data_IF_199575647168
#
_entry.id   IF_199575647168
#
_cell.length_a   1.000
_cell.length_b   1.000
_cell.length_c   1.000
_cell.angle_alpha   90.00
_cell.angle_beta   90.00
_cell.angle_gamma   90.00
#
_symmetry.space_group_name_H-M   'P 1'
#
loop_
_entity.id
_entity.type
_entity.pdbx_description
1 polymer ?
#
# COMPACT_ATOMS: atom_id res chain seq x y z
N UNK A 1 19.01 -54.70 21.62
CA UNK A 1 17.11 -54.17 21.71
C UNK A 1 17.10 -52.28 21.74
N UNK A 2 16.16 -52.32 21.11
CA UNK A 2 15.48 -50.67 20.85
C UNK A 2 16.61 -49.85 20.18
N UNK A 3 16.84 -49.65 19.10
CA UNK A 3 16.52 -48.29 18.38
C UNK A 3 15.34 -47.25 18.95
N UNK A 4 15.93 -46.18 19.24
CA UNK A 4 15.07 -44.56 18.98
C UNK A 4 15.99 -43.24 18.48
N UNK A 5 15.81 -42.94 16.90
CA UNK A 5 16.06 -42.21 16.33
C UNK A 5 15.37 -40.83 17.45
N UNK A 6 16.46 -39.69 17.36
CA UNK A 6 16.28 -38.42 17.49
C UNK A 6 16.06 -37.79 16.25
N UNK A 7 15.02 -37.40 15.70
CA UNK A 7 14.68 -36.16 14.80
C UNK A 7 15.36 -34.95 15.10
N UNK A 8 16.21 -34.32 14.90
CA UNK A 8 15.94 -32.83 15.43
C UNK A 8 14.99 -32.35 14.09
N UNK A 9 13.62 -31.93 15.14
CA UNK A 9 12.72 -31.20 14.45
C UNK A 9 13.29 -29.96 13.65
N UNK A 10 12.86 -29.52 12.25
CA UNK A 10 12.86 -28.49 11.28
C UNK A 10 11.75 -27.42 12.15
N UNK A 11 12.59 -26.80 13.09
CA UNK A 11 11.66 -24.97 12.96
C UNK A 11 11.98 -24.70 11.92
N UNK A 12 11.38 -24.50 10.49
CA UNK A 12 10.51 -23.60 9.43
C UNK A 12 10.29 -22.26 10.59
N UNK A 13 11.18 -21.53 10.45
CA UNK A 13 11.91 -20.01 10.90
C UNK A 13 10.80 -19.16 9.45
N UNK A 14 9.67 -18.61 10.05
CA UNK A 14 8.40 -17.70 9.65
C UNK A 14 10.06 -16.97 8.39
N UNK A 15 8.86 -16.96 7.09
CA UNK A 15 9.72 -16.03 6.20
C UNK A 15 8.63 -14.62 6.52
N UNK A 16 8.94 -14.11 7.86
CA UNK A 16 8.16 -12.21 7.22
C UNK A 16 9.35 -11.69 6.18
N UNK A 17 8.15 -11.67 5.68
CA UNK A 17 7.79 -10.67 4.56
C UNK A 17 7.69 -9.38 4.88
N UNK A 18 8.69 -8.63 4.47
CA UNK A 18 8.46 -7.23 4.97
C UNK A 18 8.51 -6.44 3.87
N UNK A 19 7.35 -6.29 3.94
CA UNK A 19 6.45 -5.31 3.29
C UNK A 19 6.68 -4.11 3.50
N UNK A 20 7.76 -3.45 3.73
CA UNK A 20 8.10 -2.23 3.86
C UNK A 20 8.65 -1.42 2.76
N UNK A 21 8.45 -0.58 1.87
CA UNK A 21 8.98 0.67 1.36
C UNK A 21 9.68 -0.07 0.52
N UNK A 22 10.19 -1.10 -0.29
CA UNK A 22 10.45 -1.68 -1.15
C UNK A 22 10.19 -1.37 -2.55
N UNK A 23 9.41 -0.06 -2.40
CA UNK A 23 8.83 0.41 -4.05
C UNK A 23 9.84 1.68 -4.42
N UNK A 24 10.78 2.36 -3.44
CA UNK A 24 11.04 3.38 -3.53
C UNK A 24 12.82 3.31 -3.33
N UNK A 25 13.82 1.65 -3.54
CA UNK A 25 15.29 1.84 -2.79
C UNK A 25 15.41 0.78 -3.09
N UNK A 26 16.00 0.28 -4.64
CA UNK A 26 17.26 0.04 -5.11
C UNK A 26 17.36 1.15 -6.26
N UNK A 27 18.17 1.98 -6.41
CA UNK A 27 19.71 1.85 -6.59
C UNK A 27 20.47 2.89 -6.59
N UNK A 28 20.39 2.90 -5.03
CA UNK A 28 21.51 3.90 -4.38
C UNK A 28 22.37 3.35 -3.85
N UNK A 29 23.64 2.39 -4.06
CA UNK A 29 24.64 2.32 -3.14
C UNK A 29 25.09 0.47 -4.00
N UNK A 30 25.65 0.67 -5.21
CA UNK A 30 26.93 0.05 -5.96
C UNK A 30 27.95 1.01 -6.16
N UNK A 31 28.53 1.42 -5.47
CA UNK A 31 30.01 2.17 -5.86
C UNK A 31 31.07 2.35 -4.72
N UNK A 32 31.72 1.21 -5.62
CA UNK A 32 32.84 0.67 -4.78
C UNK A 32 33.65 0.34 -5.82
N UNK A 33 34.29 0.61 -7.22
CA UNK A 33 36.09 1.50 -6.94
C UNK A 33 36.06 2.42 -8.47
N UNK A 34 36.84 2.93 -8.36
CA UNK A 34 37.38 3.20 -9.74
C UNK A 34 37.03 4.99 -10.08
N UNK A 35 37.58 6.16 -10.19
CA UNK A 35 37.63 7.48 -10.78
C UNK A 35 37.03 7.25 -11.97
N UNK A 36 36.32 8.01 -12.13
CA UNK A 36 36.38 9.48 -13.22
C UNK A 36 34.73 9.78 -13.51
N UNK A 37 34.64 11.47 -13.79
CA UNK A 37 33.27 11.80 -13.26
C UNK A 37 33.04 11.51 -14.63
N UNK A 38 31.88 10.69 -14.55
CA UNK A 38 30.45 10.01 -15.34
C UNK A 38 29.45 10.81 -15.60
N UNK A 39 29.06 11.13 -16.66
CA UNK A 39 28.00 11.87 -17.29
C UNK A 39 26.98 10.79 -17.00
N UNK A 40 25.72 11.61 -16.11
CA UNK A 40 24.55 10.96 -15.92
C UNK A 40 23.82 11.13 -17.54
N UNK A 41 24.20 9.46 -17.98
CA UNK A 41 23.12 9.61 -19.00
C UNK A 41 21.78 8.74 -18.76
N UNK A 42 20.55 9.44 -18.82
CA UNK A 42 19.39 9.57 -18.35
C UNK A 42 19.13 8.05 -19.40
N UNK A 43 18.82 6.80 -19.21
CA UNK A 43 18.37 5.84 -19.68
C UNK A 43 16.89 6.14 -20.90
N UNK A 44 16.86 6.28 -21.98
CA UNK A 44 15.47 6.73 -22.68
C UNK A 44 14.51 5.58 -22.13
N UNK A 45 12.96 6.08 -22.46
CA UNK A 45 12.30 5.60 -21.41
C UNK A 45 11.69 4.48 -22.74
N UNK A 46 11.91 4.20 -23.40
CA UNK A 46 11.71 2.77 -24.58
C UNK A 46 12.52 1.89 -23.85
N UNK A 47 13.39 1.81 -23.56
CA UNK A 47 14.60 0.98 -22.74
C UNK A 47 13.84 0.39 -21.49
N UNK A 48 12.96 1.50 -20.63
CA UNK A 48 13.16 0.99 -19.34
C UNK A 48 11.15 0.25 -19.36
N UNK A 49 10.88 0.74 -20.84
CA UNK A 49 9.21 -0.09 -21.21
C UNK A 49 9.47 -1.39 -21.33
N UNK A 50 10.51 -1.71 -22.70
CA UNK A 50 11.28 -2.82 -23.01
C UNK A 50 11.36 -3.53 -21.55
N UNK A 51 12.39 -3.45 -20.37
CA UNK A 51 12.37 -3.95 -19.17
C UNK A 51 10.90 -4.32 -18.23
N UNK A 52 10.43 -3.40 -18.12
CA UNK A 52 9.02 -3.71 -17.58
C UNK A 52 7.98 -4.93 -17.97
N UNK A 53 8.15 -5.13 -19.49
CA UNK A 53 7.56 -5.74 -20.54
C UNK A 53 8.36 -7.20 -20.37
N UNK A 54 9.11 -7.00 -20.61
CA UNK A 54 10.18 -8.36 -20.02
C UNK A 54 9.96 -9.29 -18.73
N UNK A 55 10.12 -8.26 -17.83
CA UNK A 55 9.57 -8.71 -16.79
C UNK A 55 8.05 -9.13 -16.30
N UNK A 56 7.16 -8.62 -16.96
CA UNK A 56 5.47 -8.89 -17.48
C UNK A 56 5.96 -10.22 -18.00
N UNK A 57 6.17 -10.68 -18.82
CA UNK A 57 6.65 -11.73 -19.28
C UNK A 57 7.05 -13.19 -18.61
N UNK A 58 7.93 -12.87 -17.60
CA UNK A 58 8.12 -13.74 -16.76
C UNK A 58 7.07 -14.28 -15.56
N UNK A 59 6.38 -12.99 -15.08
CA UNK A 59 5.69 -13.53 -14.64
C UNK A 59 4.08 -14.24 -14.78
N UNK A 60 4.49 -13.44 -16.33
CA UNK A 60 2.49 -14.95 -16.99
C UNK A 60 3.50 -15.73 -16.77
N UNK A 61 4.75 -16.44 -17.56
CA UNK A 61 5.11 -17.53 -17.58
C UNK A 61 5.01 -18.73 -15.89
N UNK A 62 5.29 -17.26 -14.89
CA UNK A 62 5.27 -18.12 -13.63
C UNK A 62 3.70 -18.16 -13.11
N UNK A 63 2.74 -17.58 -13.35
CA UNK A 63 1.28 -17.68 -13.93
C UNK A 63 0.59 -16.77 -12.99
N UNK A 64 1.54 -15.74 -12.37
CA UNK A 64 1.48 -14.56 -11.64
C UNK A 64 0.80 -13.41 -12.18
N UNK A 65 -0.27 -13.63 -13.18
CA UNK A 65 -1.19 -12.28 -13.99
C UNK A 65 -1.12 -11.10 -13.24
N UNK A 66 -1.79 -11.04 -12.14
CA UNK A 66 -1.38 -9.79 -11.43
C UNK A 66 -0.33 -9.01 -11.42
N UNK A 67 0.95 -9.69 -10.82
CA UNK A 67 2.06 -8.79 -10.79
C UNK A 67 2.35 -8.97 -13.05
N UNK A 68 1.94 -9.31 -13.24
CA UNK A 68 2.69 -9.40 -14.67
C UNK A 68 1.72 -8.28 -15.43
N UNK A 69 0.21 -7.80 -15.19
CA UNK A 69 0.04 -6.97 -15.39
C UNK A 69 0.16 -5.74 -14.46
N UNK A 70 0.82 -4.94 -13.79
CA UNK A 70 1.53 -4.03 -13.05
C UNK A 70 2.36 -4.16 -14.06
N UNK A 71 3.30 -4.90 -14.08
CA UNK A 71 4.46 -4.54 -15.12
C UNK A 71 4.00 -3.91 -16.26
N UNK A 72 3.02 -4.57 -16.91
CA UNK A 72 2.53 -4.17 -18.15
C UNK A 72 2.19 -2.87 -18.55
N UNK A 73 1.32 -2.72 -17.49
CA UNK A 73 1.20 -0.39 -17.26
C UNK A 73 2.20 -0.11 -17.21
N UNK A 74 3.42 -0.61 -16.69
CA UNK A 74 4.41 0.44 -16.08
C UNK A 74 4.78 0.32 -17.51
N UNK A 75 4.94 -0.66 -18.36
CA UNK A 75 5.44 -0.98 -19.80
C UNK A 75 4.71 0.24 -20.49
N UNK A 76 3.64 0.25 -21.04
CA UNK A 76 2.32 1.26 -21.25
C UNK A 76 3.04 2.57 -21.03
N UNK A 77 3.02 3.07 -19.89
CA UNK A 77 3.06 4.36 -19.16
C UNK A 77 4.50 4.78 -19.56
N UNK A 78 5.81 4.04 -19.45
CA UNK A 78 7.13 4.31 -20.12
C UNK A 78 7.14 4.37 -21.55
N UNK A 79 6.27 4.09 -22.16
CA UNK A 79 6.37 3.72 -24.11
C UNK A 79 4.97 3.70 -24.38
N UNK A 80 3.87 4.90 -24.60
CA UNK A 80 2.78 4.37 -25.14
C UNK A 80 3.15 3.70 -26.60
N UNK A 81 4.20 3.92 -27.24
CA UNK A 81 4.01 3.09 -28.52
C UNK A 81 4.16 1.36 -28.47
N UNK A 82 4.77 0.85 -27.17
CA UNK A 82 5.27 -0.44 -26.51
C UNK A 82 3.91 -1.20 -27.07
N UNK A 83 3.17 -1.29 -28.31
CA UNK A 83 2.04 -2.17 -28.74
C UNK A 83 2.01 -3.51 -28.11
N UNK A 84 3.28 -4.11 -28.00
CA UNK A 84 3.34 -5.71 -27.41
C UNK A 84 2.90 -5.32 -26.06
N UNK A 85 3.50 -4.41 -25.26
CA UNK A 85 2.85 -4.29 -23.77
C UNK A 85 1.55 -4.47 -23.90
N UNK A 86 1.17 -3.38 -24.88
CA UNK A 86 -0.63 -2.78 -24.74
C UNK A 86 -1.33 -3.95 -25.28
N UNK A 87 -1.28 -5.29 -26.15
CA UNK A 87 -1.76 -6.21 -26.77
C UNK A 87 -1.68 -7.17 -25.89
N UNK A 88 -0.89 -7.43 -24.56
CA UNK A 88 -0.69 -8.40 -24.03
C UNK A 88 -1.56 -8.28 -22.44
N UNK A 89 -1.47 -6.79 -22.50
CA UNK A 89 -2.54 -6.48 -20.99
C UNK A 89 -3.70 -6.43 -21.66
N UNK A 90 -4.21 -5.89 -22.72
CA UNK A 90 -5.68 -6.20 -23.06
C UNK A 90 -6.09 -7.45 -23.27
N UNK A 91 -5.02 -8.74 -23.53
CA UNK A 91 -4.98 -9.88 -23.71
C UNK A 91 -5.48 -10.49 -22.18
N UNK A 92 -4.88 -10.34 -21.08
CA UNK A 92 -5.01 -10.49 -20.04
C UNK A 92 -6.09 -9.81 -19.28
N UNK A 93 -6.73 -8.49 -19.16
CA UNK A 93 -7.64 -7.83 -18.75
C UNK A 93 -9.16 -8.41 -19.48
N UNK A 94 -8.79 -8.13 -20.99
CA UNK A 94 -9.85 -8.43 -21.61
C UNK A 94 -10.80 -9.64 -21.54
N UNK A 95 -10.20 -11.03 -20.51
CA UNK A 95 -10.74 -12.07 -20.50
C UNK A 95 -11.37 -11.84 -19.01
N UNK A 96 -11.18 -10.54 -18.32
CA UNK A 96 -12.31 -10.63 -16.95
C UNK A 96 -13.20 -9.74 -16.77
N UNK A 97 -13.75 -9.67 -18.01
CA UNK A 97 -15.08 -8.55 -17.60
C UNK A 97 -16.77 -9.34 -17.86
N UNK A 98 -17.31 -9.29 -16.96
CA UNK A 98 -18.90 -9.10 -16.85
C UNK A 98 -19.08 -8.44 -16.13
N UNK A 99 -20.52 -7.37 -16.25
CA UNK A 99 -20.31 -6.39 -15.80
C UNK A 99 -22.07 -6.30 -14.26
N UNK A 100 -22.37 -6.11 -13.73
CA UNK A 100 -23.38 -5.80 -13.30
C UNK A 100 -23.61 -4.47 -12.70
N UNK A 101 -25.13 -3.57 -12.88
CA UNK A 101 -25.35 -2.74 -12.37
C UNK A 101 -26.06 -2.09 -11.83
N UNK A 102 -25.80 -0.45 -11.10
CA UNK A 102 -26.59 0.36 -10.31
C UNK A 102 -28.88 -0.38 -10.39
N UNK A 103 -29.26 0.62 -9.02
CA UNK A 103 -29.32 1.34 -8.62
C UNK A 103 -29.41 2.34 -6.72
N UNK A 104 -29.26 3.23 -6.57
CA UNK A 104 -29.74 4.29 -5.38
C UNK A 104 -30.45 4.12 -4.14
N UNK A 105 -30.22 5.42 -3.56
CA UNK A 105 -31.17 5.77 -2.44
C UNK A 105 -30.05 6.39 -1.40
N UNK A 106 -30.45 7.60 -0.82
CA UNK A 106 -30.20 8.63 -0.38
C UNK A 106 -30.73 8.93 0.99
N UNK A 107 -29.71 9.79 2.06
CA UNK A 107 -30.14 10.00 3.39
C UNK A 107 -29.17 10.92 4.15
N UNK A 108 -28.99 11.79 4.85
CA UNK A 108 -28.03 12.04 5.74
C UNK A 108 -28.70 13.22 6.64
N UNK A 109 -27.69 13.91 7.48
CA UNK A 109 -27.35 12.63 8.98
C UNK A 109 -28.03 12.74 10.38
N UNK A 110 -27.99 12.19 11.20
CA UNK A 110 -27.79 12.17 12.90
C UNK A 110 -26.77 10.98 13.54
N UNK A 111 -25.63 11.13 13.34
CA UNK A 111 -25.43 10.40 14.29
C UNK A 111 -24.51 10.66 15.84
N UNK A 112 -24.68 10.50 17.04
CA UNK A 112 -24.37 10.06 18.01
C UNK A 112 -23.60 9.29 17.81
N UNK A 113 -22.30 9.51 18.69
CA UNK A 113 -21.23 8.40 18.27
C UNK A 113 -21.65 6.98 19.03
N UNK A 114 -21.65 6.38 18.34
CA UNK A 114 -21.99 4.58 18.74
C UNK A 114 -20.70 3.92 19.12
N UNK A 115 -20.64 3.42 20.62
CA UNK A 115 -19.65 2.30 20.84
C UNK A 115 -18.91 1.12 19.87
N UNK A 116 -17.84 1.74 19.43
CA UNK A 116 -17.47 0.39 18.43
C UNK A 116 -17.69 -0.80 18.90
N UNK A 117 -18.22 -2.17 18.76
CA UNK A 117 -17.80 -2.89 19.23
C UNK A 117 -16.71 -3.80 18.75
N UNK A 118 -15.69 -3.89 19.79
CA UNK A 118 -14.40 -4.21 19.77
C UNK A 118 -14.05 -6.09 19.40
N UNK A 119 -14.95 -6.52 19.56
CA UNK A 119 -15.11 -7.76 18.96
C UNK A 119 -15.13 -7.97 17.41
N UNK A 120 -15.50 -7.26 16.33
CA UNK A 120 -15.46 -7.26 15.47
C UNK A 120 -14.17 -7.24 14.20
N UNK A 121 -13.37 -6.70 15.11
CA UNK A 121 -12.14 -6.47 14.27
C UNK A 121 -10.60 -7.66 14.97
N UNK A 122 -11.38 -8.66 15.64
CA UNK A 122 -10.58 -9.95 16.23
C UNK A 122 -10.81 -10.74 15.34
N UNK A 123 -11.27 -11.15 14.43
CA UNK A 123 -12.02 -11.86 13.82
C UNK A 123 -11.34 -11.66 11.81
N UNK A 124 -11.51 -12.92 11.28
CA UNK A 124 -10.98 -12.20 9.84
C UNK A 124 -12.11 -11.96 8.98
N UNK A 125 -11.74 -10.96 8.10
CA UNK A 125 -12.34 -10.40 7.38
C UNK A 125 -12.00 -10.50 5.96
N UNK A 126 -13.19 -10.71 4.96
CA UNK A 126 -13.26 -11.56 3.51
C UNK A 126 -14.40 -10.50 3.05
N UNK A 127 -13.97 -10.01 1.94
CA UNK A 127 -12.98 -9.71 1.41
C UNK A 127 -12.47 -8.09 2.30
N UNK A 128 -10.77 -7.95 2.71
CA UNK A 128 -10.72 -7.21 3.32
C UNK A 128 -10.98 -6.05 2.92
N UNK A 129 -11.23 -5.86 1.49
CA UNK A 129 -11.37 -4.23 0.84
C UNK A 129 -12.56 -3.80 1.25
N UNK A 130 -13.31 -4.19 2.18
CA UNK A 130 -14.60 -3.61 2.63
C UNK A 130 -13.92 -2.76 4.14
N UNK A 131 -12.59 -2.77 4.14
CA UNK A 131 -11.99 -2.05 5.30
C UNK A 131 -11.44 -0.65 4.54
N UNK A 132 -11.45 -0.95 3.29
CA UNK A 132 -10.49 0.39 2.60
C UNK A 132 -11.75 1.02 2.55
N UNK A 133 -11.40 2.52 2.20
CA UNK A 133 -12.62 3.63 2.21
C UNK A 133 -13.59 3.74 1.06
N UNK A 134 -14.33 4.04 1.08
CA UNK A 134 -15.07 4.16 -0.56
C UNK A 134 -15.02 5.19 -0.89
N UNK A 135 -14.69 6.47 -0.46
CA UNK A 135 -14.89 8.00 -0.66
C UNK A 135 -13.88 8.53 0.12
N UNK A 136 -13.58 10.23 0.31
CA UNK A 136 -13.12 10.84 0.58
C UNK A 136 -13.11 12.00 -0.17
N UNK A 137 -13.76 13.57 0.62
CA UNK A 137 -14.05 14.54 -0.43
C UNK A 137 -12.55 14.72 -0.54
N UNK A 138 -12.33 15.59 -1.78
CA UNK A 138 -11.33 16.25 -2.74
C UNK A 138 -10.25 15.62 -3.33
N UNK A 139 -10.97 14.54 -2.74
CA UNK A 139 -9.71 12.71 -3.41
C UNK A 139 -11.06 12.09 -4.39
N UNK A 140 -10.25 11.54 -5.55
CA UNK A 140 -9.93 10.81 -6.46
C UNK A 140 -9.73 9.08 -6.23
N UNK A 141 -10.34 8.43 -5.78
CA UNK A 141 -9.90 7.12 -5.51
C UNK A 141 -9.69 6.47 -6.91
N UNK A 142 -8.75 5.61 -6.14
CA UNK A 142 -8.16 4.28 -7.42
C UNK A 142 -8.83 3.27 -7.38
N UNK A 143 -8.37 2.02 -8.02
CA UNK A 143 -8.50 0.95 -7.95
C UNK A 143 -7.78 -0.18 -6.64
N UNK A 144 -9.21 -0.58 -6.31
CA UNK A 144 -8.59 -1.24 -4.85
C UNK A 144 -7.88 -2.53 -5.31
N UNK A 145 -6.56 -2.72 -4.56
CA UNK A 145 -6.11 -3.87 -4.60
C UNK A 145 -6.15 -4.77 -3.35
N UNK A 146 -5.94 -5.71 -3.40
CA UNK A 146 -6.13 -7.08 -2.48
C UNK A 146 -5.13 -8.20 -2.57
N UNK A 147 -4.65 -8.76 -1.26
CA UNK A 147 -3.89 -9.51 -1.34
C UNK A 147 -4.04 -10.73 -0.36
N UNK A 148 -3.78 -11.05 0.21
CA UNK A 148 -3.68 -12.64 1.17
C UNK A 148 -4.43 -11.69 2.10
N UNK A 149 -3.54 -10.89 2.91
CA UNK A 149 -3.14 -10.34 3.80
C UNK A 149 -3.26 -8.87 4.41
N UNK A 150 -3.52 -7.75 3.05
CA UNK A 150 -3.62 -6.63 3.07
C UNK A 150 -4.82 -6.38 1.62
N UNK A 151 -5.01 -5.18 1.84
CA UNK A 151 -5.79 -4.34 0.86
C UNK A 151 -5.13 -2.94 0.75
N UNK A 152 -5.18 -2.16 -0.19
CA UNK A 152 -4.82 -0.92 -0.24
C UNK A 152 -6.14 -0.17 -1.59
N UNK A 153 -5.96 0.76 -1.37
CA UNK A 153 -7.00 2.24 -2.48
C UNK A 153 -5.50 3.52 -2.51
N UNK A 154 -5.60 3.88 -3.68
CA UNK A 154 -4.85 5.44 -3.54
C UNK A 154 -5.98 5.93 -4.22
N UNK A 155 -5.85 7.40 -3.51
CA UNK A 155 -6.46 8.21 -4.22
C UNK A 155 -5.44 9.91 -4.54
N UNK A 156 -5.63 10.51 -5.46
CA UNK A 156 -5.05 11.60 -6.24
C UNK A 156 -5.91 12.61 -6.08
N UNK A 157 -5.49 13.78 -5.45
CA UNK A 157 -6.39 15.05 -5.22
C UNK A 157 -7.21 15.49 -6.31
N UNK A 158 -8.45 15.79 -6.51
CA UNK A 158 -9.00 16.36 -7.55
C UNK A 158 -8.49 17.46 -8.19
N UNK A 159 -8.22 18.66 -7.19
CA UNK A 159 -7.57 20.03 -7.33
C UNK A 159 -6.31 19.70 -7.18
N UNK A 160 -4.92 19.89 -7.98
CA UNK A 160 -4.08 19.42 -7.79
C UNK A 160 -3.30 21.02 -7.40
N UNK A 161 -2.05 20.87 -6.57
CA UNK A 161 -1.47 22.32 -5.83
C UNK A 161 -1.39 22.22 -4.79
N UNK A 162 -2.02 21.19 -3.70
CA UNK A 162 -2.16 21.25 -2.75
C UNK A 162 -0.21 20.38 -1.97
N UNK A 163 -0.26 20.44 -0.70
CA UNK A 163 1.10 19.77 -0.28
C UNK A 163 1.57 18.13 -0.43
N UNK A 164 0.09 17.75 -0.47
CA UNK A 164 0.00 15.90 -0.48
C UNK A 164 -0.09 15.93 -1.96
N UNK A 165 0.49 14.99 -3.13
CA UNK A 165 -0.04 14.93 -3.96
C UNK A 165 -0.85 13.45 -4.54
N UNK A 166 -0.65 12.87 -3.41
CA UNK A 166 -1.20 11.34 -3.51
C UNK A 166 -1.35 10.89 -2.22
N UNK A 167 -2.23 9.83 -1.74
CA UNK A 167 -2.82 9.03 -0.68
C UNK A 167 -2.95 7.64 -1.06
N UNK A 168 -2.49 6.69 0.36
CA UNK A 168 -2.34 5.76 -0.08
C UNK A 168 -2.85 5.43 1.15
N UNK A 169 -4.50 4.47 1.13
CA UNK A 169 -5.05 3.74 2.38
C UNK A 169 -4.60 1.77 2.43
N UNK A 170 -4.16 1.69 3.15
CA UNK A 170 -3.76 0.28 3.28
C UNK A 170 -4.35 -0.18 4.40
N UNK A 171 -4.69 -1.34 4.61
CA UNK A 171 -5.31 -2.22 5.95
C UNK A 171 -4.55 -3.56 6.00
N UNK A 172 -3.83 -4.27 6.62
CA UNK A 172 -2.75 -5.27 6.93
C UNK A 172 -3.22 -5.96 8.18
N UNK A 173 -4.13 -7.14 8.13
CA UNK A 173 -4.27 -8.24 8.87
C UNK A 173 -3.23 -9.03 9.32
N UNK A 174 -2.74 -8.67 10.15
CA UNK A 174 -1.63 -8.97 11.20
C UNK A 174 -2.12 -10.16 11.85
N UNK A 175 -2.83 -11.07 12.14
CA UNK A 175 -3.33 -12.05 12.82
C UNK A 175 -3.70 -12.21 14.04
N UNK A 176 -3.56 -11.27 14.74
CA UNK A 176 -3.56 -10.99 16.35
C UNK A 176 -3.66 -9.00 16.60
N UNK A 177 -4.30 -8.63 17.56
CA UNK A 177 -3.65 -7.22 18.48
C UNK A 177 -2.34 -7.20 18.82
N UNK A 178 -1.64 -8.09 19.45
CA UNK A 178 0.31 -8.08 19.48
C UNK A 178 0.55 -8.34 18.61
N UNK A 179 0.54 -8.83 17.31
CA UNK A 179 1.10 -8.31 15.85
C UNK A 179 1.09 -7.21 15.33
N UNK A 180 -0.64 -6.68 15.44
CA UNK A 180 -0.72 -5.26 14.98
C UNK A 180 -0.36 -3.98 15.78
N UNK A 181 -0.01 -4.19 17.04
CA UNK A 181 0.93 -3.26 18.24
C UNK A 181 2.60 -3.68 17.54
N UNK A 182 2.76 -4.65 17.38
CA UNK A 182 4.53 -5.13 16.73
C UNK A 182 4.78 -4.37 15.62
N UNK A 183 3.80 -4.78 14.64
CA UNK A 183 3.80 -3.61 12.96
C UNK A 183 4.11 -2.44 13.57
N UNK A 184 3.51 -1.62 14.31
CA UNK A 184 3.51 -0.34 14.25
C UNK A 184 4.97 0.25 14.97
N UNK A 185 5.57 -0.82 15.89
CA UNK A 185 6.14 -0.32 16.67
C UNK A 185 7.91 -0.28 15.92
N UNK A 186 7.84 -1.54 15.68
CA UNK A 186 8.67 -2.13 14.79
C UNK A 186 9.25 -1.19 13.73
N UNK A 187 8.54 -1.08 12.67
CA UNK A 187 7.89 -0.82 11.41
C UNK A 187 7.87 0.39 11.32
N UNK A 188 6.71 0.94 11.36
CA UNK A 188 5.89 2.47 10.95
C UNK A 188 6.81 3.48 11.84
N UNK A 189 7.05 3.25 13.44
CA UNK A 189 7.80 4.48 14.09
C UNK A 189 8.63 4.46 13.71
N UNK A 190 9.92 3.36 13.42
CA UNK A 190 10.89 3.07 12.93
C UNK A 190 11.60 3.78 11.49
N UNK A 191 10.52 3.86 10.70
CA UNK A 191 10.79 4.04 8.98
C UNK A 191 10.11 5.65 9.46
N UNK A 192 9.18 6.04 10.10
CA UNK A 192 8.49 7.45 9.63
C UNK A 192 8.44 8.41 11.53
N UNK A 193 10.66 8.12 11.98
CA UNK A 193 10.32 8.73 13.47
C UNK A 193 10.34 10.39 13.29
N UNK A 194 10.46 10.63 12.33
CA UNK A 194 10.94 11.84 12.06
C UNK A 194 9.44 12.87 12.62
N UNK A 195 8.80 13.95 13.26
CA UNK A 195 7.59 14.95 13.60
C UNK A 195 6.60 13.78 14.40
N UNK A 196 7.39 12.40 15.00
CA UNK A 196 6.56 11.46 15.39
C UNK A 196 5.98 12.06 16.85
N UNK A 197 4.51 11.30 16.95
CA UNK A 197 3.45 11.74 18.14
C UNK A 197 2.60 10.93 18.04
N UNK A 198 1.58 10.96 18.99
CA UNK A 198 -0.07 10.36 19.09
C UNK A 198 -0.33 11.52 18.59
N UNK A 199 -1.45 10.62 17.68
CA UNK A 199 -2.41 11.38 17.32
C UNK A 199 -4.13 10.68 17.53
N UNK A 200 -5.29 11.07 17.53
CA UNK A 200 -6.58 10.73 18.05
C UNK A 200 -7.27 10.59 16.76
N UNK A 201 -7.89 9.47 16.17
CA UNK A 201 -8.44 9.11 14.69
C UNK A 201 -9.86 8.40 15.26
N UNK A 202 -10.56 9.56 15.29
CA UNK A 202 -12.58 9.06 16.01
C UNK A 202 -12.07 8.22 17.13
N UNK A 203 -11.26 8.90 17.60
CA UNK A 203 -11.15 8.47 19.33
C UNK A 203 -10.78 7.31 19.57
N UNK A 204 -9.82 6.90 18.45
CA UNK A 204 -9.00 5.46 18.58
C UNK A 204 -7.71 6.59 18.86
N UNK A 205 -6.62 6.03 19.28
CA UNK A 205 -5.15 6.64 19.63
C UNK A 205 -4.49 5.30 18.38
N UNK A 206 -3.77 6.43 17.69
CA UNK A 206 -2.58 6.06 16.87
C UNK A 206 -1.84 7.07 16.95
N UNK A 207 -0.27 6.56 15.84
CA UNK A 207 0.74 7.07 15.74
C UNK A 207 0.80 8.05 14.18
N UNK A 208 1.43 9.27 14.05
CA UNK A 208 1.65 10.05 12.88
C UNK A 208 3.23 10.33 13.20
N UNK A 209 3.82 9.99 11.66
CA UNK A 209 5.00 10.31 11.50
C UNK A 209 5.49 10.74 10.43
N UNK A 210 7.24 11.27 9.63
CA UNK A 210 7.30 11.30 8.55
C UNK A 210 8.53 11.16 8.38
N UNK A 211 9.09 10.65 7.56
CA UNK A 211 9.85 9.87 7.23
C UNK A 211 11.85 11.08 6.81
N UNK A 212 11.31 12.64 7.21
CA UNK A 212 11.87 13.35 7.27
C UNK A 212 12.03 14.20 5.78
N UNK A 213 11.72 13.27 4.27
CA UNK A 213 11.86 13.80 3.16
C UNK A 213 10.78 13.88 2.48
N UNK A 214 9.65 13.10 2.14
CA UNK A 214 8.76 12.87 1.47
C UNK A 214 7.41 12.44 2.08
N UNK A 215 7.19 11.99 2.95
CA UNK A 215 6.23 10.98 3.21
C UNK A 215 5.98 11.39 4.82
N UNK A 216 4.64 11.46 4.93
CA UNK A 216 3.70 11.38 6.71
C UNK A 216 2.85 10.25 6.29
N UNK A 217 3.06 9.51 7.30
CA UNK A 217 1.88 8.08 7.70
C UNK A 217 0.94 8.55 9.25
N UNK A 218 -0.09 7.90 8.89
CA UNK A 218 -0.76 7.80 10.51
C UNK A 218 -1.33 6.57 9.92
N UNK A 219 -1.26 6.10 11.17
CA UNK A 219 -1.15 4.76 11.63
C UNK A 219 -1.90 4.23 12.75
N UNK A 220 -3.00 3.40 13.03
CA UNK A 220 -3.43 2.91 14.14
C UNK A 220 -4.20 1.51 13.78
N UNK A 221 -4.54 1.22 15.02
CA UNK A 221 -4.95 -0.10 14.99
C UNK A 221 -6.58 -0.84 15.77
N UNK A 222 -7.20 -1.49 14.70
CA UNK A 222 -8.25 -1.90 15.36
C UNK A 222 -8.21 -3.46 15.64
N UNK A 223 -8.12 -4.08 16.89
CA UNK A 223 -8.08 -5.57 16.69
C UNK A 223 -6.77 -6.03 16.52
N UNK A 224 -6.69 -6.82 15.22
CA UNK A 224 -6.06 -8.18 14.81
C UNK A 224 -5.44 -6.91 13.35
N UNK A 225 -5.79 -5.36 12.92
CA UNK A 225 -5.71 -5.13 11.38
C UNK A 225 -5.12 -3.36 12.37
N UNK A 226 -4.11 -3.62 11.19
CA UNK A 226 -3.15 -1.75 11.14
C UNK A 226 -3.82 -1.47 9.94
N UNK A 227 -4.61 -0.18 10.47
CA UNK A 227 -4.93 0.58 9.12
C UNK A 227 -3.94 2.08 9.08
N UNK A 228 -3.43 2.07 7.85
CA UNK A 228 -2.43 3.02 7.47
C UNK A 228 -2.70 3.99 6.86
N UNK A 229 -2.79 5.55 6.66
CA UNK A 229 -2.49 5.95 5.50
C UNK A 229 -1.36 6.56 5.38
N UNK A 230 -0.49 6.43 4.19
CA UNK A 230 0.61 7.10 3.79
C UNK A 230 -0.06 8.54 2.92
N UNK A 231 0.83 9.44 3.16
CA UNK A 231 0.47 10.65 2.06
C UNK A 231 2.04 11.49 1.72
N UNK A 232 1.66 11.27 -0.03
CA UNK A 232 3.22 11.95 -0.16
C UNK A 232 3.17 13.27 -0.49
N UNK A 233 4.70 14.27 0.35
CA UNK A 233 4.67 15.58 -0.12
C UNK A 233 5.83 16.03 -0.87
N UNK A 234 5.70 16.61 -2.24
CA UNK A 234 5.88 17.33 -3.02
C UNK A 234 6.48 18.48 -2.86
N UNK A 235 5.43 19.70 -2.04
CA UNK A 235 5.83 20.83 -1.61
C UNK A 235 5.73 20.73 -0.17
N UNK A 236 6.96 21.92 0.53
CA UNK A 236 7.10 22.03 1.44
C UNK A 236 7.61 21.07 2.36
N UNK A 237 7.21 20.84 3.58
CA UNK A 237 7.82 19.77 4.39
C UNK A 237 7.08 18.52 4.47
N UNK A 238 7.24 17.61 4.92
CA UNK A 238 6.36 16.46 5.09
C UNK A 238 5.45 16.27 6.43
N UNK A 239 6.04 17.30 7.50
CA UNK A 239 5.42 17.97 8.96
C UNK A 239 3.91 18.53 7.86
N UNK A 240 3.81 19.23 6.86
CA UNK A 240 2.54 20.01 6.37
C UNK A 240 1.46 19.17 5.83
N UNK A 241 1.96 17.97 5.78
CA UNK A 241 0.81 16.81 5.23
C UNK A 241 0.28 16.19 6.81
N UNK A 242 0.57 16.77 7.87
CA UNK A 242 -0.03 16.29 9.16
C UNK A 242 -1.82 16.33 8.96
N UNK A 243 -2.50 17.49 8.62
CA UNK A 243 -3.60 17.79 8.78
C UNK A 243 -4.75 16.80 7.92
N UNK A 244 -3.97 16.88 7.10
CA UNK A 244 -4.71 15.91 5.85
C UNK A 244 -4.90 14.59 6.10
N UNK A 245 -3.65 14.13 6.40
CA UNK A 245 -3.07 12.92 6.37
C UNK A 245 -4.08 12.07 7.84
N UNK A 246 -3.96 13.09 8.78
CA UNK A 246 -5.06 12.42 9.73
C UNK A 246 -6.69 12.23 9.12
N UNK A 247 -6.47 13.53 8.22
CA UNK A 247 -8.44 13.51 8.08
C UNK A 247 -8.22 12.30 7.14
N UNK A 248 -7.60 12.20 6.38
CA UNK A 248 -7.64 10.79 5.48
C UNK A 248 -7.84 9.63 6.21
N UNK A 249 -7.34 9.47 7.16
CA UNK A 249 -7.04 8.16 8.15
C UNK A 249 -8.75 7.89 9.03
N UNK A 250 -9.56 9.26 8.79
CA UNK A 250 -11.05 8.85 9.19
C UNK A 250 -12.13 8.52 8.55
N UNK A 251 -11.28 8.03 6.85
CA UNK A 251 -12.08 7.87 5.87
C UNK A 251 -12.07 6.49 6.09
N UNK A 252 -11.63 5.47 6.74
CA UNK A 252 -11.79 3.79 7.13
C UNK A 252 -13.05 3.65 7.65
N UNK A 253 -13.81 2.93 7.06
CA UNK A 253 -15.17 2.59 7.75
C UNK A 253 -15.06 2.28 9.21
N UNK A 254 -15.61 2.49 10.19
CA UNK A 254 -16.09 2.06 11.33
C UNK A 254 -16.61 0.73 11.90
N UNK A 255 -17.08 -0.26 10.81
CA UNK A 255 -17.38 -1.68 10.41
C UNK A 255 -16.66 -1.92 9.20
N UNK A 256 -16.82 -2.94 9.02
CA UNK A 256 -16.80 -3.92 8.04
C UNK A 256 -18.17 -3.88 6.65
#
# INVERSE_FOLDING_TARGET
MTRWWRRPAVVSGAASVVVLAVAITLFAAFSGSGADPEVVVERPASQQSQEAYSKAQELIASGDTTAAVAQLRVAVQLDPSNTAAQDELDRIVGDAEEPATDPDGGGSPTTTPVPVDPGVFTKPISPMSKLLPAKMAGFELGARQSAKDSANVPGSPETPGGPVSRLLWTVYDMGSEAAAKDFIAKNTKTTFAADGGSVSVDGVTGYYGTDGTRFAVVVYTRGRYVFEVVGTVLTGTPGDGKGLVVTAAKAFPEKP
#
